data_IF_265871374932
#
_entry.id   IF_265871374932
#
_cell.length_a   1.000
_cell.length_b   1.000
_cell.length_c   1.000
_cell.angle_alpha   90.00
_cell.angle_beta   90.00
_cell.angle_gamma   90.00
#
_symmetry.space_group_name_H-M   'P 1'
#
loop_
_entity.id
_entity.type
_entity.pdbx_description
1 polymer ?
#
# COMPACT_ATOMS: atom_id res chain seq x y z
N UNK A 1 13.28 42.55 11.92
CA UNK A 1 13.22 41.48 10.88
C UNK A 1 14.26 40.45 11.02
N UNK A 2 15.33 40.35 11.03
CA UNK A 2 16.46 39.31 10.66
C UNK A 2 16.49 38.18 11.71
N UNK A 3 15.55 38.17 12.82
CA UNK A 3 15.50 37.13 13.93
C UNK A 3 14.42 36.19 13.30
N UNK A 4 13.26 37.01 13.10
CA UNK A 4 12.27 36.35 13.16
C UNK A 4 12.33 34.98 11.54
N UNK A 5 13.11 35.98 10.64
CA UNK A 5 13.59 35.09 9.24
C UNK A 5 14.09 34.36 9.65
N UNK A 6 15.20 33.87 10.34
CA UNK A 6 16.31 33.74 10.89
C UNK A 6 15.32 31.87 11.48
N UNK A 7 14.79 32.15 12.23
CA UNK A 7 14.26 31.57 13.02
C UNK A 7 12.88 30.68 12.35
N UNK A 8 12.56 31.25 11.52
CA UNK A 8 11.24 30.33 10.46
C UNK A 8 12.08 29.94 9.60
N UNK A 9 13.52 30.31 9.00
CA UNK A 9 14.54 29.31 8.19
C UNK A 9 14.67 28.03 8.78
N UNK A 10 15.38 28.25 10.25
CA UNK A 10 15.79 27.43 10.79
C UNK A 10 14.68 26.07 11.20
N UNK A 11 13.24 26.22 11.01
CA UNK A 11 12.24 25.22 11.44
C UNK A 11 12.28 25.04 9.64
N UNK A 12 11.91 25.38 9.20
CA UNK A 12 11.96 25.00 7.32
C UNK A 12 12.98 24.13 6.99
N UNK A 13 14.49 24.28 7.27
CA UNK A 13 15.64 23.26 6.91
C UNK A 13 15.16 22.60 7.89
N UNK A 14 15.36 22.56 8.85
CA UNK A 14 14.93 21.40 9.96
C UNK A 14 14.01 20.13 9.55
N UNK A 15 12.39 20.61 9.38
CA UNK A 15 11.63 19.86 8.70
C UNK A 15 11.76 19.20 7.53
N UNK A 16 12.78 20.17 6.48
CA UNK A 16 13.20 19.65 5.21
C UNK A 16 14.05 18.28 5.16
N UNK A 17 15.20 18.73 5.95
CA UNK A 17 16.48 17.71 6.03
C UNK A 17 15.53 15.96 7.24
N UNK A 18 14.82 16.31 8.00
CA UNK A 18 14.44 15.52 8.57
C UNK A 18 13.17 14.49 7.78
N UNK A 19 12.38 15.59 6.89
CA UNK A 19 11.22 14.51 6.17
C UNK A 19 11.80 14.04 4.83
N UNK A 20 13.00 14.51 4.24
CA UNK A 20 14.05 13.72 3.15
C UNK A 20 14.61 12.77 3.83
N UNK A 21 14.91 13.13 4.68
CA UNK A 21 15.81 11.49 5.30
C UNK A 21 14.35 10.19 5.65
N UNK A 22 13.99 10.96 5.97
CA UNK A 22 12.92 9.54 6.26
C UNK A 22 12.43 8.95 4.64
N UNK A 23 12.20 10.01 3.86
CA UNK A 23 11.93 9.17 2.66
C UNK A 23 13.11 8.54 2.00
N UNK A 24 14.28 9.06 1.87
CA UNK A 24 15.46 8.38 1.71
C UNK A 24 15.67 6.93 2.39
N UNK A 25 15.63 7.40 3.93
CA UNK A 25 16.21 5.77 4.80
C UNK A 25 15.07 4.67 4.58
N UNK A 26 13.54 5.16 4.44
CA UNK A 26 12.40 4.40 4.49
C UNK A 26 12.00 3.98 2.91
N UNK A 27 12.94 4.64 1.93
CA UNK A 27 12.31 4.18 0.40
C UNK A 27 13.20 4.19 -0.75
N UNK A 28 14.69 4.62 -0.30
CA UNK A 28 15.25 4.58 -1.51
C UNK A 28 17.04 3.66 -1.40
N UNK A 29 16.76 3.60 0.20
CA UNK A 29 18.82 2.98 0.37
C UNK A 29 18.16 1.37 0.65
N UNK A 30 17.23 0.77 0.61
CA UNK A 30 16.90 -0.92 0.58
C UNK A 30 15.46 -1.07 0.38
N UNK A 31 15.12 -2.29 0.28
CA UNK A 31 13.78 -2.84 -0.08
C UNK A 31 13.88 -3.71 1.07
N UNK A 32 14.58 -3.95 2.02
CA UNK A 32 14.36 -4.95 3.68
C UNK A 32 13.12 -3.81 4.11
N UNK A 33 12.14 -3.99 4.60
CA UNK A 33 11.76 -3.32 5.76
C UNK A 33 12.12 -3.15 7.32
N UNK A 34 12.66 -4.34 7.37
CA UNK A 34 13.55 -3.94 9.00
C UNK A 34 14.95 -3.32 9.13
N UNK A 35 15.68 -2.91 7.77
CA UNK A 35 16.69 -2.23 7.76
C UNK A 35 16.13 -1.12 7.57
N UNK A 36 15.04 -0.94 6.80
CA UNK A 36 14.58 0.67 6.21
C UNK A 36 14.38 1.22 7.78
N UNK A 37 13.92 0.55 8.45
CA UNK A 37 13.15 0.67 9.64
C UNK A 37 14.01 1.23 10.68
N UNK A 38 15.77 0.67 10.73
CA UNK A 38 16.23 0.70 11.60
C UNK A 38 17.32 1.85 11.13
N UNK A 39 17.57 2.26 9.51
CA UNK A 39 17.73 2.98 9.09
C UNK A 39 17.08 4.66 9.41
N UNK A 40 15.83 4.27 9.25
CA UNK A 40 15.21 5.85 9.74
C UNK A 40 14.90 5.93 11.07
N UNK A 41 15.18 4.82 11.62
CA UNK A 41 15.48 5.50 13.34
C UNK A 41 16.92 6.11 13.96
N UNK A 42 17.89 5.43 13.01
CA UNK A 42 19.22 6.08 13.07
C UNK A 42 19.03 7.57 12.58
N UNK A 43 18.27 7.19 11.17
CA UNK A 43 18.06 9.01 10.53
C UNK A 43 17.86 10.25 11.53
N UNK A 44 16.43 10.00 12.78
CA UNK A 44 16.08 10.36 13.30
C UNK A 44 17.09 10.71 14.73
N UNK A 45 17.77 10.21 15.45
CA UNK A 45 18.82 9.94 16.41
C UNK A 45 19.93 11.69 16.02
N UNK A 46 20.30 10.92 14.50
CA UNK A 46 21.86 11.68 13.94
C UNK A 46 21.06 13.35 13.55
N UNK A 47 19.65 13.28 12.90
CA UNK A 47 19.10 14.41 12.90
C UNK A 47 18.55 15.18 13.97
N UNK A 48 18.57 14.42 15.57
CA UNK A 48 18.31 15.36 16.57
C UNK A 48 19.18 15.11 16.88
N UNK A 49 20.78 14.89 17.02
CA UNK A 49 22.16 15.47 17.61
C UNK A 49 22.19 16.15 17.03
N UNK A 50 22.22 16.81 15.86
CA UNK A 50 22.79 17.49 15.17
C UNK A 50 22.10 18.74 15.57
N UNK A 51 20.45 18.72 15.59
CA UNK A 51 19.86 19.65 16.40
C UNK A 51 20.22 20.04 17.58
N UNK A 52 20.78 19.51 18.48
CA UNK A 52 20.96 19.94 19.88
C UNK A 52 22.34 20.85 19.91
N UNK A 53 23.10 20.26 18.47
CA UNK A 53 24.39 20.79 18.54
C UNK A 53 24.60 22.06 18.07
N UNK A 54 24.35 22.53 16.70
CA UNK A 54 23.44 23.64 16.38
C UNK A 54 22.82 24.56 17.63
N UNK A 55 21.93 24.11 18.42
CA UNK A 55 21.26 24.99 19.48
C UNK A 55 22.11 25.62 20.42
N UNK A 56 23.35 24.76 20.84
CA UNK A 56 24.05 25.05 21.94
C UNK A 56 25.25 26.00 21.00
N UNK A 57 25.39 25.62 19.68
CA UNK A 57 26.45 26.45 18.78
C UNK A 57 25.76 28.21 18.86
N UNK A 58 24.54 27.91 18.26
CA UNK A 58 23.12 29.37 17.84
C UNK A 58 22.32 29.45 18.73
N UNK A 59 22.41 30.23 20.06
CA UNK A 59 21.65 30.08 20.79
C UNK A 59 20.29 30.95 20.39
N UNK A 60 20.65 31.95 19.41
CA UNK A 60 19.50 32.77 19.29
C UNK A 60 18.34 31.91 18.38
N UNK A 61 18.50 30.58 17.59
CA UNK A 61 17.87 30.15 17.35
C UNK A 61 17.25 28.73 17.37
N UNK A 62 17.92 28.67 18.59
CA UNK A 62 17.91 26.58 19.68
C UNK A 62 16.05 26.68 19.44
N UNK A 63 15.44 27.31 20.53
CA UNK A 63 14.38 27.19 20.33
C UNK A 63 13.61 26.78 19.13
N UNK A 64 14.11 27.01 17.62
CA UNK A 64 13.40 27.26 16.84
C UNK A 64 13.50 25.66 15.83
N UNK A 65 15.21 25.45 16.07
CA UNK A 65 15.40 24.69 15.78
C UNK A 65 15.07 23.09 16.19
N UNK A 66 15.51 22.99 17.64
CA UNK A 66 15.10 21.60 18.71
C UNK A 66 13.47 21.66 18.80
N UNK A 67 13.08 22.75 18.34
CA UNK A 67 11.12 22.50 18.11
C UNK A 67 10.96 22.31 17.12
N UNK A 68 11.47 22.19 16.13
CA UNK A 68 11.08 22.18 14.74
C UNK A 68 11.52 20.54 14.68
N UNK A 69 12.45 20.66 15.08
CA UNK A 69 12.62 18.84 14.86
C UNK A 69 12.09 18.04 15.86
N UNK A 70 11.32 18.06 16.84
CA UNK A 70 10.59 17.64 17.94
C UNK A 70 9.08 18.05 17.30
N UNK A 71 8.15 18.95 16.88
CA UNK A 71 7.49 18.53 16.15
C UNK A 71 7.04 17.77 14.74
N UNK A 72 8.34 18.08 14.03
CA UNK A 72 8.09 17.66 12.96
C UNK A 72 8.18 15.67 12.94
N UNK A 73 9.34 15.24 14.43
CA UNK A 73 9.56 14.09 14.67
C UNK A 73 7.99 13.51 15.16
N UNK A 74 7.35 14.21 15.90
CA UNK A 74 6.04 13.34 16.63
C UNK A 74 5.11 13.85 15.53
N UNK A 75 5.36 14.42 14.78
CA UNK A 75 4.19 14.54 13.30
C UNK A 75 4.35 13.26 12.73
N UNK A 76 5.63 12.68 11.61
CA UNK A 76 6.41 12.38 10.71
C UNK A 76 5.95 10.45 11.84
N UNK A 77 6.77 10.39 12.98
CA UNK A 77 6.71 9.13 14.02
C UNK A 77 5.44 8.71 14.31
N UNK A 78 4.48 9.74 14.74
CA UNK A 78 3.10 9.37 15.19
C UNK A 78 2.65 9.37 14.11
N UNK A 79 2.41 9.83 12.53
CA UNK A 79 1.65 9.55 11.20
C UNK A 79 2.58 7.96 11.31
N UNK A 80 3.56 7.73 10.96
CA UNK A 80 4.47 6.47 10.98
C UNK A 80 3.53 5.26 11.75
N UNK A 81 3.86 5.87 12.80
CA UNK A 81 3.43 4.49 14.16
C UNK A 81 1.72 4.27 13.83
N UNK A 82 1.06 4.99 13.53
CA UNK A 82 -0.40 5.06 13.37
C UNK A 82 -0.79 4.51 12.08
N UNK A 83 -0.25 4.73 10.89
CA UNK A 83 -0.55 3.84 9.61
C UNK A 83 0.19 2.34 10.03
N UNK A 84 1.13 2.25 10.71
CA UNK A 84 1.99 1.17 10.42
C UNK A 84 1.40 -0.03 11.56
N UNK A 85 0.06 0.42 12.65
CA UNK A 85 -0.09 -0.80 13.81
C UNK A 85 -1.68 -0.34 13.97
N UNK A 86 -2.32 -0.16 13.06
CA UNK A 86 -3.75 0.47 13.76
C UNK A 86 -4.10 -0.62 12.02
N UNK A 87 -4.96 -1.59 12.38
CA UNK A 87 -5.61 -2.35 11.73
C UNK A 87 -7.11 -1.94 11.19
N UNK A 88 -7.13 -2.09 9.74
CA UNK A 88 -8.24 -1.41 9.46
C UNK A 88 -8.65 -3.01 8.39
N UNK A 89 -10.32 -3.29 8.94
CA UNK A 89 -11.30 -4.49 8.44
C UNK A 89 -11.89 -3.36 7.50
N UNK A 90 -12.31 -4.46 6.53
CA UNK A 90 -13.41 -4.00 5.32
C UNK A 90 -13.65 -5.58 5.01
N UNK A 91 -15.55 -5.22 4.75
CA UNK A 91 -16.25 -6.15 4.53
C UNK A 91 -17.08 -5.88 3.78
N UNK A 92 -16.67 -5.74 2.26
CA UNK A 92 -17.66 -5.33 1.18
C UNK A 92 -18.49 -6.43 0.78
N UNK A 93 -19.87 -6.28 0.02
CA UNK A 93 -20.24 -7.74 -0.90
C UNK A 93 -19.62 -7.73 -1.99
N UNK A 94 -18.84 -8.85 -2.11
CA UNK A 94 -17.74 -8.66 -3.06
C UNK A 94 -18.30 -9.59 -3.89
N UNK A 95 -18.51 -9.16 -5.61
CA UNK A 95 -18.50 -9.98 -6.53
C UNK A 95 -18.09 -11.44 -6.60
N UNK A 96 -18.35 -12.82 -6.50
CA UNK A 96 -17.51 -13.71 -6.05
C UNK A 96 -18.20 -14.57 -7.25
N UNK A 97 -17.40 -14.83 -8.53
CA UNK A 97 -17.61 -16.18 -9.05
C UNK A 97 -17.56 -17.96 -8.85
N UNK A 98 -18.44 -18.40 -8.76
CA UNK A 98 -18.42 -19.96 -8.63
C UNK A 98 -17.54 -20.02 -9.84
N UNK A 99 -16.57 -21.49 -10.14
CA UNK A 99 -16.06 -22.25 -11.01
C UNK A 99 -17.05 -22.60 -11.68
N UNK A 100 -16.93 -22.60 -13.06
CA UNK A 100 -17.94 -22.76 -14.42
C UNK A 100 -17.64 -24.55 -14.11
N UNK A 101 -18.22 -25.06 -12.85
CA UNK A 101 -18.09 -26.92 -12.81
C UNK A 101 -19.73 -27.52 -13.83
N UNK A 102 -19.80 -26.30 -14.61
CA UNK A 102 -20.85 -27.18 -15.73
C UNK A 102 -21.17 -28.03 -16.47
N UNK A 103 -20.74 -29.30 -16.90
CA UNK A 103 -20.79 -30.00 -18.17
C UNK A 103 -21.89 -29.31 -19.27
N UNK A 104 -21.61 -29.13 -20.49
CA UNK A 104 -21.77 -29.08 -21.66
C UNK A 104 -23.63 -29.92 -21.72
N UNK A 105 -24.80 -29.67 -21.02
CA UNK A 105 -25.93 -30.30 -21.43
C UNK A 105 -27.20 -29.98 -20.40
N UNK A 106 -28.16 -29.04 -20.58
CA UNK A 106 -29.21 -29.34 -20.51
C UNK A 106 -30.26 -28.11 -20.76
N UNK A 107 -31.10 -28.24 -21.66
CA UNK A 107 -31.66 -27.14 -22.26
C UNK A 107 -32.58 -26.44 -20.94
N UNK A 108 -32.76 -25.02 -20.90
CA UNK A 108 -33.10 -24.61 -19.85
C UNK A 108 -34.54 -24.43 -19.82
N UNK A 109 -34.91 -25.30 -18.24
CA UNK A 109 -35.80 -24.95 -17.96
C UNK A 109 -37.23 -23.49 -18.05
N UNK A 110 -37.86 -23.19 -18.21
CA UNK A 110 -38.65 -21.82 -18.20
C UNK A 110 -39.20 -21.52 -16.58
N UNK A 111 -37.96 -20.38 -16.30
CA UNK A 111 -38.63 -20.18 -14.90
C UNK A 111 -37.57 -19.14 -14.02
N UNK A 112 -36.13 -19.42 -14.79
CA UNK A 112 -35.07 -18.33 -14.16
C UNK A 112 -34.87 -17.70 -14.68
N UNK A 113 -35.69 -16.31 -13.90
CA UNK A 113 -35.83 -15.16 -14.48
C UNK A 113 -34.17 -14.56 -13.35
N UNK A 114 -33.38 -14.99 -12.75
CA UNK A 114 -32.51 -14.15 -11.58
C UNK A 114 -31.25 -14.63 -12.28
N UNK A 115 -31.01 -14.85 -13.93
CA UNK A 115 -29.99 -15.54 -14.15
C UNK A 115 -29.09 -14.32 -14.57
N UNK A 116 -29.18 -12.91 -14.54
CA UNK A 116 -29.30 -11.58 -14.77
C UNK A 116 -27.97 -11.24 -14.48
N UNK A 117 -26.90 -11.74 -13.91
CA UNK A 117 -25.77 -11.30 -13.54
C UNK A 117 -24.51 -12.72 -13.28
N UNK A 118 -24.71 -13.35 -13.90
CA UNK A 118 -23.56 -14.13 -13.97
C UNK A 118 -22.06 -13.33 -14.43
N UNK A 119 -21.08 -13.65 -13.21
CA UNK A 119 -20.25 -13.00 -13.15
C UNK A 119 -19.28 -14.38 -13.38
N UNK A 120 -18.31 -14.13 -14.37
CA UNK A 120 -17.47 -15.23 -14.55
C UNK A 120 -15.91 -15.20 -14.07
N UNK A 121 -15.53 -16.30 -13.52
CA UNK A 121 -14.27 -15.97 -12.95
C UNK A 121 -13.24 -16.12 -13.93
N UNK A 122 -12.48 -15.13 -14.43
CA UNK A 122 -11.03 -15.41 -15.43
C UNK A 122 -10.06 -15.87 -15.16
N UNK A 123 -9.63 -15.35 -13.60
CA UNK A 123 -8.13 -16.42 -13.10
C UNK A 123 -8.41 -15.79 -11.78
N UNK A 124 -7.80 -16.56 -10.93
CA UNK A 124 -7.22 -16.55 -9.60
C UNK A 124 -6.09 -16.95 -9.14
N UNK A 125 -5.73 -16.44 -7.61
CA UNK A 125 -4.23 -16.76 -7.68
C UNK A 125 -3.99 -16.47 -5.61
N UNK A 126 -3.63 -17.33 -4.62
CA UNK A 126 -3.77 -17.29 -3.66
C UNK A 126 -2.02 -16.21 -3.16
N UNK A 127 -2.23 -15.23 -2.12
CA UNK A 127 -1.19 -14.56 -1.77
C UNK A 127 -0.25 -15.68 -1.30
N UNK A 128 0.99 -14.96 -1.59
CA UNK A 128 2.35 -15.00 -0.99
C UNK A 128 2.83 -14.31 -0.23
N UNK A 129 3.10 -14.14 0.99
CA UNK A 129 3.94 -13.15 1.86
C UNK A 129 5.12 -12.81 0.56
N UNK A 130 5.74 -11.41 1.09
CA UNK A 130 6.28 -10.98 0.66
C UNK A 130 7.46 -10.42 1.75
N UNK A 131 7.87 -9.04 2.12
CA UNK A 131 8.34 -8.00 3.04
C UNK A 131 7.81 -8.36 4.73
N UNK A 132 5.64 -8.84 4.31
CA UNK A 132 5.33 -8.70 5.15
C UNK A 132 4.03 -10.08 5.10
N UNK A 133 3.40 -10.54 6.41
CA UNK A 133 2.93 -11.88 6.13
C UNK A 133 1.60 -11.21 5.51
N UNK A 134 1.31 -11.56 4.40
CA UNK A 134 0.59 -11.97 3.52
C UNK A 134 -0.55 -12.90 3.10
N UNK A 135 -2.16 -13.11 3.15
CA UNK A 135 -2.60 -14.42 2.95
C UNK A 135 -4.46 -13.30 1.87
N UNK A 136 -4.93 -14.68 1.46
CA UNK A 136 -6.13 -14.64 1.24
C UNK A 136 -6.15 -15.02 -0.42
N UNK A 137 -7.20 -14.90 -1.06
CA UNK A 137 -7.37 -15.30 -2.29
C UNK A 137 -7.40 -13.92 -3.10
N UNK A 138 -6.94 -13.40 -4.69
CA UNK A 138 -7.02 -12.85 -5.30
C UNK A 138 -7.84 -13.66 -6.71
N UNK A 139 -9.23 -13.29 -7.10
CA UNK A 139 -9.83 -13.17 -8.17
C UNK A 139 -10.09 -12.29 -9.28
N UNK A 140 -10.08 -12.01 -10.15
CA UNK A 140 -10.30 -11.38 -11.85
C UNK A 140 -11.29 -11.94 -12.19
N UNK A 141 -12.76 -11.42 -11.63
CA UNK A 141 -13.70 -11.71 -11.94
C UNK A 141 -14.33 -10.93 -13.36
N UNK A 142 -14.89 -11.03 -14.66
CA UNK A 142 -15.71 -10.94 -15.67
C UNK A 142 -17.00 -10.60 -15.47
N UNK A 143 -17.79 -9.71 -15.43
CA UNK A 143 -19.04 -9.01 -15.16
C UNK A 143 -19.89 -9.28 -16.55
N UNK A 144 -21.27 -9.48 -16.78
CA UNK A 144 -21.72 -9.63 -17.69
C UNK A 144 -21.98 -8.37 -18.45
N UNK A 145 -21.80 -7.31 -17.89
CA UNK A 145 -21.99 -6.04 -18.38
C UNK A 145 -20.33 -5.80 -18.80
N UNK A 146 -19.65 -6.89 -19.27
CA UNK A 146 -18.16 -6.77 -19.96
C UNK A 146 -17.45 -6.05 -19.16
N UNK A 147 -17.36 -5.46 -18.20
CA UNK A 147 -16.44 -5.18 -16.88
C UNK A 147 -15.67 -5.86 -16.38
N UNK A 148 -14.48 -5.61 -15.66
CA UNK A 148 -13.98 -6.93 -14.53
C UNK A 148 -13.57 -6.35 -13.55
N UNK A 149 -13.40 -7.01 -12.37
CA UNK A 149 -13.44 -6.63 -11.07
C UNK A 149 -12.39 -7.48 -10.62
N UNK A 150 -11.78 -7.31 -9.40
CA UNK A 150 -10.73 -7.97 -8.46
C UNK A 150 -10.85 -7.79 -7.52
N UNK A 151 -11.47 -9.09 -6.98
CA UNK A 151 -11.87 -9.30 -5.67
C UNK A 151 -11.31 -10.10 -4.96
N UNK A 152 -10.58 -9.46 -3.67
CA UNK A 152 -9.65 -10.03 -2.47
C UNK A 152 -10.72 -10.51 -1.28
N UNK A 153 -10.62 -12.19 -1.06
CA UNK A 153 -11.40 -12.82 -0.37
C UNK A 153 -10.57 -13.65 0.87
N UNK A 154 -10.79 -13.44 2.10
CA UNK A 154 -10.51 -13.62 3.35
C UNK A 154 -8.64 -12.92 3.44
N UNK A 155 -8.65 -11.61 2.77
CA UNK A 155 -7.51 -11.20 2.52
C UNK A 155 -6.95 -10.66 4.29
N UNK A 156 -5.61 -10.95 4.20
CA UNK A 156 -5.04 -9.82 5.55
C UNK A 156 -3.60 -9.39 5.62
N UNK A 157 -3.33 -8.72 5.96
CA UNK A 157 -1.64 -8.44 5.47
C UNK A 157 -1.75 -7.02 6.85
N UNK A 158 0.20 -6.92 7.18
CA UNK A 158 0.15 -6.09 7.98
C UNK A 158 -0.26 -4.35 7.57
N UNK A 159 -0.77 -3.55 8.28
CA UNK A 159 -0.96 -2.55 7.91
C UNK A 159 0.01 -1.77 7.48
N UNK A 160 0.07 -0.59 6.64
CA UNK A 160 1.19 0.22 6.18
C UNK A 160 0.67 1.55 5.76
N UNK A 161 1.40 2.76 5.76
CA UNK A 161 1.06 4.25 5.28
C UNK A 161 0.56 4.39 3.87
N UNK A 162 1.35 3.30 3.22
CA UNK A 162 0.47 3.78 1.76
C UNK A 162 0.32 2.65 0.59
N UNK A 163 -0.53 1.42 1.70
CA UNK A 163 -0.77 0.37 0.77
C UNK A 163 -1.72 0.54 -0.55
N UNK A 164 -1.37 0.09 -2.08
CA UNK A 164 -1.69 0.26 -2.89
C UNK A 164 -2.02 -1.66 -3.59
N UNK A 165 -2.58 -1.71 -4.45
CA UNK A 165 -2.91 -3.04 -5.06
C UNK A 165 -2.92 -2.24 -6.64
N UNK A 166 -1.72 -3.30 -7.01
CA UNK A 166 -1.35 -2.96 -8.84
C UNK A 166 -1.56 -4.29 -8.83
N UNK A 167 -1.82 -4.47 -10.43
CA UNK A 167 -1.95 -5.69 -11.27
C UNK A 167 -0.50 -5.45 -11.89
N UNK A 168 0.43 -6.26 -12.26
CA UNK A 168 1.33 -6.35 -12.98
C UNK A 168 1.41 -7.42 -13.97
N UNK A 169 2.17 -7.21 -15.19
CA UNK A 169 1.69 -7.90 -16.87
C UNK A 169 2.53 -9.27 -16.62
N UNK A 170 2.41 -10.48 -16.58
CA UNK A 170 2.90 -11.60 -16.85
C UNK A 170 4.86 -11.24 -17.21
N UNK A 171 5.57 -11.32 -16.74
CA UNK A 171 7.11 -10.93 -16.59
C UNK A 171 7.18 -9.47 -16.96
N UNK A 172 6.66 -8.58 -16.09
CA UNK A 172 6.94 -7.13 -16.01
C UNK A 172 7.04 -6.95 -14.63
N UNK A 173 7.47 -5.68 -14.50
CA UNK A 173 7.87 -5.42 -12.85
C UNK A 173 6.55 -4.17 -12.25
N UNK A 174 6.84 -3.78 -11.06
CA UNK A 174 6.25 -2.32 -10.55
C UNK A 174 5.38 -1.10 -11.41
N UNK A 175 7.08 -1.21 -12.66
CA UNK A 175 6.94 0.20 -13.08
C UNK A 175 5.73 0.01 -13.79
N UNK A 176 5.92 -1.28 -15.02
CA UNK A 176 4.57 -1.61 -15.96
C UNK A 176 3.45 -1.74 -15.19
N UNK A 177 3.37 -1.94 -13.63
CA UNK A 177 2.08 -2.23 -12.97
C UNK A 177 0.90 -1.02 -13.21
N UNK A 178 -0.44 -1.42 -13.78
CA UNK A 178 -1.50 -0.85 -13.25
C UNK A 178 -1.74 -0.86 -11.98
N UNK A 179 -2.06 0.74 -11.23
CA UNK A 179 -2.79 1.16 -10.06
C UNK A 179 -3.83 1.11 -10.31
N UNK A 180 -4.57 0.27 -9.04
CA UNK A 180 -5.70 -0.32 -9.12
C UNK A 180 -6.68 0.62 -7.77
N UNK A 181 -5.23 1.34 -6.80
CA UNK A 181 -5.82 2.05 -5.98
C UNK A 181 -5.71 1.27 -5.10
N UNK A 182 -5.37 2.34 -4.12
CA UNK A 182 -5.11 2.40 -2.40
C UNK A 182 -5.82 1.23 -1.53
N UNK A 183 -5.13 0.32 -0.89
CA UNK A 183 -5.76 -0.93 -0.59
C UNK A 183 -6.90 -0.25 0.94
N UNK A 184 -8.24 -0.49 0.66
CA UNK A 184 -8.93 -0.32 1.10
C UNK A 184 -8.92 -0.58 2.96
N UNK A 185 -8.58 -1.77 2.93
CA UNK A 185 -8.05 -2.08 4.71
C UNK A 185 -7.19 -3.55 4.36
N UNK A 186 -6.80 -3.76 5.45
CA UNK A 186 -5.13 -4.63 5.50
C UNK A 186 -6.13 -5.82 6.12
N UNK A 187 -7.61 -5.40 6.10
CA UNK A 187 -8.05 -7.46 6.41
C UNK A 187 -9.39 -7.30 5.65
N UNK A 188 -9.65 -8.05 5.77
CA UNK A 188 -11.38 -8.43 4.97
C UNK A 188 -11.39 -8.87 3.65
N UNK A 189 -12.81 -8.63 2.80
CA UNK A 189 -13.25 -8.87 1.92
C UNK A 189 -13.27 -7.36 1.23
N UNK A 190 -12.35 -7.53 0.08
CA UNK A 190 -13.12 -5.98 -0.76
C UNK A 190 -12.70 -6.48 -2.17
N UNK A 191 -13.45 -5.16 -3.08
CA UNK A 191 -13.08 -5.56 -4.56
C UNK A 191 -12.43 -3.95 -5.31
N UNK A 192 -11.87 -4.36 -6.73
CA UNK A 192 -11.37 -2.80 -7.41
C UNK A 192 -11.55 -3.14 -9.00
N UNK A 193 -12.27 -1.86 -9.40
CA UNK A 193 -12.63 -1.92 -10.62
C UNK A 193 -11.20 -2.30 -11.73
N UNK A 194 -11.23 -3.06 -12.28
CA UNK A 194 -10.29 -3.43 -13.38
C UNK A 194 -10.46 -2.81 -15.19
N UNK A 195 -9.25 -1.87 -15.19
CA UNK A 195 -9.47 -1.27 -16.45
C UNK A 195 -9.59 -2.35 -17.79
N UNK A 196 -9.97 -2.32 -18.61
CA UNK A 196 -10.51 -3.10 -19.97
C UNK A 196 -8.90 -4.15 -20.27
N UNK A 197 -8.12 -2.99 -20.41
CA UNK A 197 -6.99 -3.41 -21.45
C UNK A 197 -6.20 -4.19 -20.25
N UNK A 198 -6.38 -3.58 -18.83
CA UNK A 198 -5.32 -3.79 -17.86
C UNK A 198 -5.05 -5.61 -18.04
N UNK A 199 -3.89 -6.23 -17.90
CA UNK A 199 -3.12 -7.41 -18.21
C UNK A 199 -3.41 -8.25 -16.88
N UNK A 200 -4.18 -9.90 -17.38
CA UNK A 200 -3.95 -10.20 -16.27
C UNK A 200 -2.56 -11.15 -15.62
N UNK A 201 -2.37 -10.79 -14.75
CA UNK A 201 -1.12 -10.75 -14.60
C UNK A 201 -0.68 -11.41 -12.75
N UNK A 202 -0.11 -10.74 -12.07
CA UNK A 202 0.54 -10.99 -10.71
C UNK A 202 -0.50 -9.55 -9.91
N UNK A 203 -1.48 -9.85 -9.17
CA UNK A 203 -1.42 -9.00 -7.78
C UNK A 203 -0.51 -8.99 -6.80
N UNK A 204 -0.14 -7.15 -6.57
CA UNK A 204 0.75 -7.15 -5.79
C UNK A 204 -0.01 -5.98 -5.24
N UNK A 205 0.45 -6.35 -3.44
CA UNK A 205 0.20 -5.16 -2.41
C UNK A 205 1.89 -4.63 -2.20
N UNK A 206 1.38 -3.41 -2.48
CA UNK A 206 2.56 -2.18 -2.78
C UNK A 206 2.22 -1.44 -1.54
N UNK A 207 4.05 -1.15 -0.96
CA UNK A 207 3.74 -0.12 -0.25
C UNK A 207 4.76 1.20 -0.65
N UNK A 208 3.61 1.78 -1.16
CA UNK A 208 4.36 2.86 -2.07
C UNK A 208 5.33 3.85 -1.15
N UNK A 209 5.04 4.28 0.00
CA UNK A 209 5.91 5.03 1.11
C UNK A 209 7.43 4.24 1.07
N UNK A 210 7.52 3.30 1.53
CA UNK A 210 8.43 2.27 1.31
C UNK A 210 9.43 1.75 0.23
N UNK A 211 8.58 1.49 -1.21
CA UNK A 211 9.07 0.90 -2.22
C UNK A 211 9.11 -0.39 -2.13
N UNK A 212 8.25 -0.95 -1.15
CA UNK A 212 8.00 -2.73 -0.63
C UNK A 212 7.22 -3.38 -1.07
N UNK A 213 7.09 -5.02 -1.44
CA UNK A 213 6.07 -5.88 -1.85
C UNK A 213 5.80 -6.49 -0.42
N UNK A 214 4.58 -6.29 -0.12
CA UNK A 214 4.53 -6.80 0.97
C UNK A 214 3.58 -8.58 0.87
N UNK A 215 3.12 -8.47 -0.16
CA UNK A 215 2.87 -9.59 -0.79
C UNK A 215 2.37 -9.63 -2.20
N UNK A 216 2.31 -10.94 -2.66
CA UNK A 216 1.69 -10.93 -4.32
C UNK A 216 1.16 -12.25 -4.55
N UNK A 217 -0.28 -12.27 -5.90
CA UNK A 217 -0.77 -13.25 -5.81
C UNK A 217 -0.69 -13.34 -7.65
N UNK A 218 -0.23 -14.87 -8.17
CA UNK A 218 -0.47 -14.89 -9.58
C UNK A 218 -1.09 -15.18 -10.07
N UNK A 219 -1.90 -14.89 -10.97
CA UNK A 219 -3.65 -15.05 -11.34
C UNK A 219 -3.35 -16.17 -12.48
N UNK A 220 -4.18 -17.22 -12.29
CA UNK A 220 -4.14 -18.15 -13.19
C UNK A 220 -5.24 -18.68 -13.77
N UNK A 221 -5.78 -19.04 -15.12
CA UNK A 221 -7.05 -19.24 -15.26
C UNK A 221 -7.87 -20.45 -14.45
N UNK A 222 -8.92 -20.54 -14.23
CA UNK A 222 -9.47 -21.79 -13.59
C UNK A 222 -9.31 -22.96 -14.66
N UNK A 223 -8.50 -24.20 -13.85
CA UNK A 223 -8.40 -25.70 -14.25
C UNK A 223 -9.96 -25.95 -14.45
#
# INVERSE_FOLDING_TARGET
MGLVAARAGAVVATTAVTGVGVWVTGGVLTDDASVARGLTGAWFVVVGGLAVAAALRWRAVAGAVVGGWLVTSIALGGFLLLTSTVDRTIDEDVVRAEPSTAPPAAAPAPGAQDSADRATLAAAGRFRSGAHDTRGLASLVRLSSGGRVLTLTHFATSPGPDLRVYLVPPGGDTDDAVDLGRLKGNKGDQQYDVPRRAPAGIVVIWCRAFSVSFGSAVLRPPT
#
